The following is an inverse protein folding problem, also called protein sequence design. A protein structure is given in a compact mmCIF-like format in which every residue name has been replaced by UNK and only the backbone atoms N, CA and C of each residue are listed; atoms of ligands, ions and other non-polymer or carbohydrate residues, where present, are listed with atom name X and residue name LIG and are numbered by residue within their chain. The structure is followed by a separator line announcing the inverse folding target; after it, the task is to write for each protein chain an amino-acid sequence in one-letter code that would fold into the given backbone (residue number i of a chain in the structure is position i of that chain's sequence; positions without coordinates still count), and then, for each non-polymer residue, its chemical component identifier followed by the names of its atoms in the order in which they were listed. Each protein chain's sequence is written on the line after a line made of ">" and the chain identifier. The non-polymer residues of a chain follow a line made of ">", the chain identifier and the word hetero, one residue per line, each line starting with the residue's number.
data_IF_628387659177
#
_entry.id   IF_628387659177
#
_cell.length_a   1.000
_cell.length_b   1.000
_cell.length_c   1.000
_cell.angle_alpha   90.00
_cell.angle_beta   90.00
_cell.angle_gamma   90.00
#
_symmetry.space_group_name_H-M   'P 1'
#
loop_
_entity.id
_entity.type
_entity.pdbx_description
1 polymer ?
#
# COMPACT_ATOMS: atom_id res chain seq x y z
N UNK A 1 -7.12 20.08 -9.31
CA UNK A 1 -8.24 19.43 -8.55
C UNK A 1 -7.99 18.33 -8.28
N UNK A 2 -7.94 18.26 -7.07
CA UNK A 2 -7.53 16.58 -6.58
C UNK A 2 -8.78 15.66 -7.06
N UNK A 3 -7.92 14.60 -7.19
CA UNK A 3 -8.74 13.78 -7.73
C UNK A 3 -8.80 12.50 -6.46
N UNK A 4 -9.63 12.07 -5.71
CA UNK A 4 -9.89 10.86 -5.52
C UNK A 4 -10.21 9.97 -5.44
N UNK A 5 -9.69 8.81 -4.66
CA UNK A 5 -9.77 7.49 -4.68
C UNK A 5 -10.17 6.58 -3.43
N UNK A 6 -11.09 5.30 -3.73
CA UNK A 6 -11.27 4.28 -2.91
C UNK A 6 -10.84 3.02 -3.49
N UNK A 7 -10.76 2.36 -2.24
CA UNK A 7 -10.28 1.01 -2.21
C UNK A 7 -11.10 0.28 -2.91
N UNK A 8 -12.66 0.55 -3.03
CA UNK A 8 -13.04 -1.04 -4.16
C UNK A 8 -12.93 -0.43 -5.72
N UNK A 9 -12.36 0.52 -5.86
CA UNK A 9 -11.99 0.90 -7.16
C UNK A 9 -10.22 0.46 -7.91
N UNK A 10 -9.98 0.20 -6.30
CA UNK A 10 -8.76 0.01 -6.91
C UNK A 10 -8.00 -1.80 -6.78
N UNK A 11 -9.27 -2.88 -6.15
CA UNK A 11 -9.24 -3.98 -5.95
C UNK A 11 -9.93 -4.55 -7.76
N UNK A 12 -10.23 -3.61 -8.51
CA UNK A 12 -10.68 -4.03 -9.90
C UNK A 12 -10.14 -3.81 -11.07
N UNK A 13 -8.75 -2.75 -10.93
CA UNK A 13 -8.12 -2.13 -11.57
C UNK A 13 -7.06 -2.74 -11.38
N UNK A 14 -6.16 -2.59 -12.65
CA UNK A 14 -4.53 -2.42 -12.41
C UNK A 14 -3.95 -1.16 -12.22
N UNK A 15 -2.86 -1.41 -11.03
CA UNK A 15 -2.31 -0.40 -10.22
C UNK A 15 -1.69 0.68 -11.16
N UNK A 16 -1.09 -0.04 -12.05
CA UNK A 16 -0.46 0.74 -13.33
C UNK A 16 -1.14 2.22 -13.64
N UNK A 17 -2.61 1.88 -14.04
CA UNK A 17 -3.60 2.46 -14.86
C UNK A 17 -4.24 3.39 -13.64
N UNK A 18 -4.07 2.85 -12.35
CA UNK A 18 -4.80 3.68 -11.33
C UNK A 18 -3.95 4.88 -10.87
N UNK A 19 -2.31 4.47 -11.35
CA UNK A 19 -1.17 5.93 -11.05
C UNK A 19 -1.29 6.78 -11.78
N UNK A 20 -1.70 6.31 -13.00
CA UNK A 20 -1.67 7.32 -14.28
C UNK A 20 -3.18 8.16 -14.05
N UNK A 21 -4.04 7.84 -13.81
CA UNK A 21 -5.37 8.40 -13.86
C UNK A 21 -5.15 9.03 -12.33
N UNK A 22 -4.98 8.80 -11.07
CA UNK A 22 -4.98 8.86 -9.95
C UNK A 22 -3.41 8.95 -9.62
N UNK A 23 -2.85 10.49 -9.48
CA UNK A 23 -1.43 10.57 -9.19
C UNK A 23 -1.29 10.48 -7.60
N UNK A 24 -0.11 9.69 -7.15
CA UNK A 24 -0.63 9.46 -5.75
C UNK A 24 0.36 10.37 -5.13
N UNK A 25 -0.10 10.49 -3.85
CA UNK A 25 0.67 11.77 -2.77
C UNK A 25 1.93 10.83 -2.06
N UNK A 26 2.13 9.13 -2.32
CA UNK A 26 3.64 8.87 -2.10
C UNK A 26 3.96 7.09 -2.82
N UNK A 27 4.47 6.80 -3.39
CA UNK A 27 4.82 5.27 -4.21
C UNK A 27 6.25 5.00 -3.35
N UNK A 28 6.01 3.82 -2.85
CA UNK A 28 7.49 3.52 -2.66
C UNK A 28 7.85 1.82 -2.89
N UNK A 29 8.54 1.11 -3.10
CA UNK A 29 8.75 -0.31 -3.36
C UNK A 29 9.72 -0.95 -2.71
N UNK A 30 9.94 -2.00 -1.30
CA UNK A 30 10.86 -2.18 -0.60
C UNK A 30 11.05 -3.63 -0.56
N UNK A 31 11.36 -3.98 0.22
CA UNK A 31 11.46 -5.68 1.15
C UNK A 31 10.84 -5.97 2.23
N UNK A 32 9.75 -6.58 2.12
CA UNK A 32 8.91 -7.03 3.55
C UNK A 32 9.84 -6.83 4.72
N UNK A 33 10.27 -6.60 5.94
CA UNK A 33 11.00 -7.05 7.00
C UNK A 33 12.57 -6.92 7.08
N UNK A 34 13.03 -6.17 5.96
CA UNK A 34 14.34 -5.47 6.01
C UNK A 34 14.44 -4.42 5.28
N UNK A 35 15.62 -3.85 6.05
CA UNK A 35 15.78 -1.84 5.66
C UNK A 35 14.89 -1.25 5.81
N UNK A 36 13.87 -0.89 4.70
CA UNK A 36 12.77 0.10 4.51
C UNK A 36 11.92 -0.24 4.69
N UNK A 37 11.48 -1.89 4.47
CA UNK A 37 10.33 -2.43 4.58
C UNK A 37 10.00 -2.76 5.92
N UNK A 38 10.54 -2.69 7.19
CA UNK A 38 10.04 -2.54 8.54
C UNK A 38 8.94 -2.57 8.71
N UNK A 39 8.66 -3.78 9.78
CA UNK A 39 6.76 -3.47 10.15
C UNK A 39 7.07 -2.33 11.33
N UNK A 40 6.54 -0.92 11.05
CA UNK A 40 6.27 -0.35 11.72
C UNK A 40 4.87 -0.25 12.21
N UNK A 41 3.99 0.39 13.17
CA UNK A 41 2.68 0.84 13.81
C UNK A 41 2.06 0.63 12.60
N UNK A 42 2.36 2.01 11.27
CA UNK A 42 1.73 2.30 9.98
C UNK A 42 1.32 1.18 9.61
N UNK A 43 2.37 0.28 9.62
CA UNK A 43 2.53 -1.28 8.79
C UNK A 43 1.84 -2.24 9.07
N UNK A 44 1.31 -2.09 10.36
CA UNK A 44 0.76 -3.09 10.98
C UNK A 44 0.50 -4.17 10.53
N UNK A 45 -0.77 -3.58 10.08
CA UNK A 45 -1.96 -4.43 8.83
C UNK A 45 -0.89 -5.82 8.57
N UNK A 46 0.39 -5.14 7.44
CA UNK A 46 0.87 -6.07 6.81
C UNK A 46 0.75 -7.47 7.84
N UNK A 47 1.26 -7.71 8.86
CA UNK A 47 1.65 -8.65 9.61
C UNK A 47 0.09 -9.42 9.89
N UNK A 48 -1.47 -9.43 9.70
CA UNK A 48 -2.75 -9.80 9.00
C UNK A 48 -2.34 -10.72 8.02
N UNK A 49 -1.49 -10.90 6.70
CA UNK A 49 -1.25 -11.16 5.29
C UNK A 49 -0.29 -11.74 5.63
N UNK A 50 0.89 -11.56 6.51
CA UNK A 50 2.40 -12.39 6.35
C UNK A 50 2.70 -12.40 7.35
N UNK A 51 3.30 -13.75 7.89
CA UNK A 51 3.58 -14.52 9.12
C UNK A 51 4.83 -14.22 9.55
N UNK A 52 5.68 -13.70 10.52
CA UNK A 52 7.23 -13.88 10.43
C UNK A 52 7.82 -14.96 9.98
N UNK A 53 7.58 -15.66 9.63
CA UNK A 53 7.83 -16.82 9.22
C UNK A 53 8.20 -16.95 7.84
N UNK A 54 7.30 -16.78 7.00
CA UNK A 54 7.17 -16.20 5.40
C UNK A 54 8.01 -14.52 5.63
N UNK A 55 7.92 -13.77 6.26
CA UNK A 55 8.38 -12.51 6.35
C UNK A 55 9.76 -12.22 6.11
N UNK A 56 10.43 -13.80 6.85
CA UNK A 56 11.79 -14.24 7.28
C UNK A 56 12.29 -15.29 5.58
N UNK A 57 11.61 -16.07 5.20
CA UNK A 57 11.62 -17.09 4.21
C UNK A 57 12.07 -16.76 3.06
N UNK A 58 11.03 -15.41 2.83
CA UNK A 58 11.40 -15.49 1.25
C UNK A 58 11.03 -13.49 0.92
N UNK A 59 11.97 -12.88 0.01
CA UNK A 59 11.87 -11.65 -0.21
C UNK A 59 10.28 -11.21 -0.73
N UNK A 60 9.34 -10.72 -0.17
CA UNK A 60 8.27 -10.08 -0.37
C UNK A 60 7.89 -8.48 -1.10
N UNK A 61 8.02 -8.75 -1.97
CA UNK A 61 7.88 -7.00 -2.47
C UNK A 61 7.04 -6.53 -2.63
N UNK A 62 7.05 -5.50 -1.69
CA UNK A 62 5.75 -4.55 -1.17
C UNK A 62 5.54 -3.26 -2.34
N UNK A 63 4.81 -3.04 -3.03
CA UNK A 63 5.05 -1.62 -3.31
C UNK A 63 3.55 -0.86 -2.91
N UNK A 64 3.77 0.50 -1.81
CA UNK A 64 3.12 0.94 -0.67
C UNK A 64 2.80 2.08 -1.50
N UNK A 65 1.44 2.76 -1.92
CA UNK A 65 0.79 3.60 -2.18
C UNK A 65 0.11 4.32 -1.73
N UNK A 66 0.19 5.70 -1.64
CA UNK A 66 -0.68 6.28 -0.95
C UNK A 66 -1.72 7.48 -1.66
N UNK A 67 -2.62 7.87 -1.91
CA UNK A 67 -3.37 8.63 -2.29
C UNK A 67 -4.39 9.37 -1.44
N UNK A 68 -4.65 10.61 -1.76
CA UNK A 68 -6.27 11.35 -0.96
C UNK A 68 -7.12 10.54 -1.81
N UNK A 69 -7.98 10.57 -0.61
CA UNK A 69 -8.99 9.18 -0.31
C UNK A 69 -10.33 10.82 -0.31
N UNK A 70 -9.87 11.82 0.32
CA UNK A 70 -11.37 12.29 0.52
C UNK A 70 -10.38 14.06 0.73
N UNK A 71 -11.22 14.92 1.22
CA UNK A 71 -10.66 16.51 1.61
C UNK A 71 -9.91 16.09 2.90
N UNK A 72 -10.53 14.95 4.22
CA UNK A 72 -9.68 15.02 5.46
C UNK A 72 -8.76 13.39 5.19
N UNK A 73 -8.96 12.65 4.61
CA UNK A 73 -8.36 11.57 4.50
C UNK A 73 -7.65 11.33 3.55
N UNK A 74 -6.82 10.04 3.71
CA UNK A 74 -5.59 9.44 2.56
C UNK A 74 -5.88 7.70 2.56
N UNK A 75 -5.45 7.37 1.63
CA UNK A 75 -5.88 5.96 1.81
C UNK A 75 -4.15 5.57 1.02
N UNK A 76 -3.95 4.54 2.13
CA UNK A 76 -2.42 3.81 1.60
C UNK A 76 -2.86 2.16 1.00
N UNK A 77 -2.19 1.82 0.23
CA UNK A 77 -2.29 0.61 -0.26
C UNK A 77 -1.13 -0.42 -0.13
N UNK A 78 -1.06 -1.53 0.03
CA UNK A 78 -0.26 -2.33 -0.43
C UNK A 78 -0.51 -3.54 -1.27
N UNK A 79 0.38 -3.32 -2.47
CA UNK A 79 0.72 -4.59 -3.29
C UNK A 79 1.25 -5.69 -2.58
N UNK A 80 1.55 -6.72 -3.05
CA UNK A 80 2.62 -7.76 -3.28
C UNK A 80 2.53 -7.96 -4.53
N UNK A 81 3.89 -8.10 -5.42
CA UNK A 81 4.86 -8.13 -6.69
C UNK A 81 4.08 -10.10 -6.28
N UNK A 82 3.37 -10.55 -7.54
CA UNK A 82 2.90 -12.04 -8.05
C UNK A 82 2.95 -12.01 -9.47
N UNK A 83 3.48 -12.88 -9.83
CA UNK A 83 3.93 -13.14 -11.41
C UNK A 83 3.93 -12.03 -12.23
N UNK A 84 4.36 -11.17 -11.85
CA UNK A 84 4.59 -9.65 -12.42
C UNK A 84 3.36 -8.67 -12.12
N UNK A 85 2.87 -8.67 -11.23
CA UNK A 85 1.45 -7.81 -11.24
C UNK A 85 1.79 -7.67 -10.11
N UNK A 86 1.18 -6.65 -9.86
CA UNK A 86 0.50 -5.78 -8.13
C UNK A 86 -0.50 -6.14 -7.49
N UNK A 87 -0.73 -7.06 -6.61
CA UNK A 87 -1.96 -7.30 -6.03
C UNK A 87 -2.18 -6.79 -4.85
N UNK A 88 -2.99 -5.71 -4.79
CA UNK A 88 -3.36 -5.76 -3.13
C UNK A 88 -3.71 -6.55 -2.12
N UNK A 89 -3.10 -6.22 -1.22
CA UNK A 89 -2.85 -7.40 0.05
C UNK A 89 -3.49 -6.55 1.40
N UNK A 90 -3.02 -5.48 1.18
CA UNK A 90 -3.92 -4.48 2.74
C UNK A 90 -4.17 -2.99 2.14
N UNK A 91 -5.22 -2.51 3.20
CA UNK A 91 -5.23 -0.89 2.83
C UNK A 91 -5.44 -0.28 4.02
N UNK A 92 -5.05 0.48 4.01
CA UNK A 92 -5.55 1.92 5.59
C UNK A 92 -6.01 3.25 4.86
N UNK A 93 -6.98 3.59 5.70
CA UNK A 93 -7.34 4.82 5.50
C UNK A 93 -7.06 5.76 6.83
N UNK A 94 -6.48 6.82 7.00
CA UNK A 94 -5.74 7.89 7.63
C UNK A 94 -6.28 8.95 7.91
N UNK A 95 -6.62 9.64 8.93
CA UNK A 95 -7.04 10.95 8.72
C UNK A 95 -5.64 11.88 8.67
N UNK A 96 -5.34 12.80 7.38
CA UNK A 96 -4.30 13.57 7.20
C UNK A 96 -3.66 14.29 8.07
N UNK A 97 -3.88 14.17 9.13
CA UNK A 97 -3.36 15.33 10.18
C UNK A 97 -3.20 14.11 11.60
N UNK A 98 -3.22 12.27 11.26
CA UNK A 98 -2.84 11.36 12.18
C UNK A 98 -1.52 11.30 12.50
N UNK A 99 -0.33 11.20 13.74
CA UNK A 99 0.37 11.30 13.47
C UNK A 99 0.81 9.29 14.05
N UNK A 100 1.97 8.52 13.49
CA UNK A 100 2.51 7.19 13.49
C UNK A 100 3.88 7.37 13.73
#
# INVERSE_FOLDING_TARGET
>A
MEKFINFNLIEQTHVDSLVKRYPPLWDEIFILGKKDGFITEFRARLSNQFTQKEIRSRDIKIREITWASSNKENLTVWFEEKDHKWIPVAHFIWDKNAVF
#
